data_IF_926690120078
#
_entry.id   IF_926690120078
#
_cell.length_a   1.000
_cell.length_b   1.000
_cell.length_c   1.000
_cell.angle_alpha   90.00
_cell.angle_beta   90.00
_cell.angle_gamma   90.00
#
_symmetry.space_group_name_H-M   'P 1'
#
loop_
_entity.id
_entity.type
_entity.pdbx_description
1 polymer ?
#
# COMPACT_ATOMS: atom_id res chain seq x y z
N UNK A 1 -12.38 -25.42 22.59
CA UNK A 1 -12.99 -25.10 21.20
C UNK A 1 -12.06 -25.52 20.10
N UNK A 2 -12.23 -25.66 19.11
CA UNK A 2 -11.24 -25.37 17.81
C UNK A 2 -11.30 -24.26 17.07
N UNK A 3 -10.04 -23.83 16.54
CA UNK A 3 -10.11 -22.85 15.99
C UNK A 3 -9.94 -23.09 14.55
N UNK A 4 -10.06 -22.39 13.38
CA UNK A 4 -9.71 -22.90 12.24
C UNK A 4 -7.98 -22.80 11.93
N UNK A 5 -7.60 -23.67 11.01
CA UNK A 5 -6.62 -24.04 10.59
C UNK A 5 -6.53 -23.69 8.73
N UNK A 6 -5.52 -22.39 8.81
CA UNK A 6 -4.80 -21.87 7.27
C UNK A 6 -4.72 -23.32 6.28
N UNK A 7 -4.69 -22.71 4.66
CA UNK A 7 -3.95 -23.67 4.09
C UNK A 7 -2.61 -24.09 4.13
N UNK A 8 -2.11 -23.22 4.39
CA UNK A 8 -0.52 -22.92 4.99
C UNK A 8 0.20 -24.13 5.70
N UNK A 9 -1.01 -23.89 6.87
CA UNK A 9 -0.70 -24.96 7.83
C UNK A 9 -1.32 -26.38 7.48
N UNK A 10 -2.30 -26.58 7.27
CA UNK A 10 -2.92 -27.37 6.67
C UNK A 10 -2.43 -28.56 5.40
N UNK A 11 -1.23 -27.78 4.60
CA UNK A 11 -0.91 -28.35 3.53
C UNK A 11 1.19 -28.36 3.64
N UNK A 12 1.12 -28.05 4.88
CA UNK A 12 2.49 -27.79 5.38
C UNK A 12 3.51 -26.37 4.43
N UNK A 13 2.82 -25.68 3.59
CA UNK A 13 3.60 -24.13 2.91
C UNK A 13 3.83 -23.58 3.31
N UNK A 14 3.29 -22.96 5.06
CA UNK A 14 3.70 -21.91 5.61
C UNK A 14 5.27 -21.37 5.42
N UNK A 15 5.52 -20.77 5.19
CA UNK A 15 6.92 -19.35 5.29
C UNK A 15 7.44 -18.40 6.18
N UNK A 16 8.13 -18.00 6.65
CA UNK A 16 7.99 -16.93 7.54
C UNK A 16 8.08 -15.88 7.11
N UNK A 17 7.40 -14.64 7.72
CA UNK A 17 7.20 -12.95 7.21
C UNK A 17 8.47 -12.49 6.69
N UNK A 18 8.24 -11.44 6.03
CA UNK A 18 9.30 -11.03 4.85
C UNK A 18 10.07 -10.10 6.09
N UNK A 19 11.75 -10.20 6.11
CA UNK A 19 12.19 -9.27 7.18
C UNK A 19 12.65 -8.10 6.18
N UNK A 20 12.97 -6.99 6.01
CA UNK A 20 13.04 -5.75 5.37
C UNK A 20 14.04 -5.53 4.96
N UNK A 21 15.24 -5.99 5.66
CA UNK A 21 16.70 -6.33 5.15
C UNK A 21 16.52 -7.24 4.01
N UNK A 22 16.15 -8.00 3.77
CA UNK A 22 16.05 -8.94 2.16
C UNK A 22 14.40 -8.67 1.21
N UNK A 23 13.82 -7.37 1.75
CA UNK A 23 12.93 -7.34 0.67
C UNK A 23 12.67 -6.28 0.06
N UNK A 24 12.04 -5.99 -0.85
CA UNK A 24 11.41 -5.04 -1.41
C UNK A 24 9.99 -4.32 -0.97
N UNK A 25 9.89 -3.42 -0.98
CA UNK A 25 8.72 -2.77 -0.29
C UNK A 25 8.09 -2.12 -2.04
N UNK A 26 6.25 -2.98 -1.49
CA UNK A 26 5.80 -2.62 -2.51
C UNK A 26 4.28 -1.63 -2.30
N UNK A 27 4.48 -0.62 -2.64
CA UNK A 27 2.92 0.82 -1.90
C UNK A 27 2.38 0.49 -3.66
N UNK A 28 0.88 0.49 -3.10
CA UNK A 28 0.26 0.10 -4.22
C UNK A 28 -1.09 1.14 -3.87
N UNK A 29 -1.07 1.70 -5.44
CA UNK A 29 -2.61 2.85 -5.24
C UNK A 29 -2.72 3.75 -4.23
N UNK A 30 -1.66 4.62 -3.37
CA UNK A 30 -1.30 5.50 -2.31
C UNK A 30 -1.83 6.79 -3.07
N UNK A 31 -3.08 7.15 -3.70
CA UNK A 31 -3.39 7.98 -4.34
C UNK A 31 -4.81 8.72 -3.68
N UNK A 32 -4.88 9.92 -4.07
CA UNK A 32 -5.88 11.01 -3.18
C UNK A 32 -7.01 10.75 -3.71
N UNK A 33 -7.83 9.90 -4.50
CA UNK A 33 -9.10 9.34 -4.74
C UNK A 33 -9.65 8.17 -3.98
N UNK A 34 -8.67 7.74 -2.70
CA UNK A 34 -9.48 7.19 -2.07
C UNK A 34 -9.30 7.86 -0.46
N UNK A 35 -9.17 9.44 -0.61
CA UNK A 35 -9.24 9.79 0.73
C UNK A 35 -10.82 10.14 0.42
N UNK A 36 -11.73 10.55 -0.28
CA UNK A 36 -12.77 11.73 -0.45
C UNK A 36 -13.66 10.53 -1.34
N UNK A 37 -15.38 10.96 -1.79
CA UNK A 37 -16.05 11.00 -2.91
C UNK A 37 -16.33 9.50 -2.51
N UNK A 38 -16.86 8.45 -3.98
CA UNK A 38 -17.67 7.45 -3.89
C UNK A 38 -16.46 6.27 -3.55
N UNK A 39 -15.17 6.64 -3.94
CA UNK A 39 -14.71 5.64 -3.38
C UNK A 39 -13.82 6.08 -2.39
N UNK A 40 -13.77 6.86 -1.46
CA UNK A 40 -13.55 6.83 -0.25
C UNK A 40 -13.38 5.54 0.89
N UNK A 41 -11.79 5.07 1.27
CA UNK A 41 -11.68 4.34 2.09
C UNK A 41 -11.75 4.49 3.39
N UNK A 42 -12.13 3.32 4.60
CA UNK A 42 -12.28 3.44 5.99
C UNK A 42 -10.82 3.28 6.54
N UNK A 43 -10.77 4.08 7.97
CA UNK A 43 -9.22 3.82 8.28
C UNK A 43 -7.31 4.47 7.50
N UNK A 44 -7.78 5.05 7.02
CA UNK A 44 -7.36 5.49 5.80
C UNK A 44 -6.20 6.36 6.69
N UNK A 45 -6.43 7.36 8.37
CA UNK A 45 -5.37 7.68 8.78
C UNK A 45 -4.45 7.32 8.92
N UNK A 46 -5.07 5.73 9.82
CA UNK A 46 -3.85 5.04 10.28
C UNK A 46 -3.29 4.34 9.26
N UNK A 47 -3.49 3.66 7.97
CA UNK A 47 -3.31 3.05 7.06
C UNK A 47 -2.33 4.05 6.10
N UNK A 48 -2.29 5.38 6.10
CA UNK A 48 -1.30 6.43 5.49
C UNK A 48 -0.49 6.49 6.49
N UNK A 49 -0.41 6.82 7.84
CA UNK A 49 1.04 6.68 9.21
C UNK A 49 1.64 5.48 9.12
N UNK A 50 0.92 4.43 8.75
CA UNK A 50 1.61 3.32 8.36
C UNK A 50 2.61 3.15 7.47
N UNK A 51 1.58 3.20 6.08
CA UNK A 51 2.46 3.21 4.65
C UNK A 51 3.85 4.28 5.34
N UNK A 52 3.70 5.34 5.98
CA UNK A 52 4.89 6.41 6.12
C UNK A 52 6.16 5.60 6.98
N UNK A 53 5.62 5.16 8.03
CA UNK A 53 6.78 4.14 8.36
C UNK A 53 7.39 3.40 7.76
N UNK A 54 6.83 2.37 6.94
CA UNK A 54 7.31 1.55 5.96
C UNK A 54 8.38 1.98 5.03
N UNK A 55 7.88 3.26 4.49
CA UNK A 55 8.26 3.65 3.55
C UNK A 55 9.73 4.33 3.78
N UNK A 56 9.21 5.22 5.01
CA UNK A 56 10.95 5.80 5.56
C UNK A 56 11.97 4.72 6.28
N UNK A 57 11.25 3.59 7.01
CA UNK A 57 12.28 2.35 7.26
C UNK A 57 13.00 1.89 5.95
N UNK A 58 12.13 1.51 4.72
CA UNK A 58 12.66 0.63 3.20
C UNK A 58 13.65 1.88 2.86
N UNK A 59 13.83 3.06 2.79
CA UNK A 59 14.45 4.28 2.38
C UNK A 59 15.90 3.75 3.00
N UNK A 60 15.71 4.18 4.45
CA UNK A 60 16.34 4.80 5.65
C UNK A 60 17.61 3.03 5.40
N UNK A 61 16.92 1.77 5.17
CA UNK A 61 17.80 0.89 4.83
C UNK A 61 18.03 0.66 3.54
N UNK A 62 18.32 1.31 3.12
CA UNK A 62 18.32 1.30 0.85
C UNK A 62 17.77 -0.20 0.25
N UNK A 63 16.22 -0.25 0.53
CA UNK A 63 15.98 -1.21 0.42
C UNK A 63 15.07 -0.76 -1.07
N UNK A 64 14.89 -1.44 -2.10
CA UNK A 64 14.17 -1.28 -3.27
C UNK A 64 12.71 -0.95 -2.78
N UNK A 65 12.12 0.19 -3.36
CA UNK A 65 10.54 0.93 -3.13
C UNK A 65 10.00 0.88 -4.31
N UNK A 66 8.83 0.55 -4.40
CA UNK A 66 8.10 0.21 -5.98
C UNK A 66 6.82 0.63 -5.50
N UNK A 67 6.65 1.91 -6.01
CA UNK A 67 5.29 2.86 -5.95
C UNK A 67 4.53 2.32 -7.66
N UNK A 68 3.05 1.94 -7.17
CA UNK A 68 2.32 1.44 -8.36
C UNK A 68 1.26 2.52 -8.09
N UNK A 69 0.57 2.63 -9.18
CA UNK A 69 -0.36 3.92 -9.21
C UNK A 69 -1.81 3.57 -10.69
N UNK A 70 -3.08 3.67 -10.24
CA UNK A 70 -3.46 3.57 -11.38
C UNK A 70 -3.23 4.92 -12.51
N UNK A 71 -3.38 4.47 -13.93
CA UNK A 71 -3.00 5.33 -14.72
C UNK A 71 -4.23 6.56 -15.00
N UNK A 72 -5.05 6.16 -15.00
CA UNK A 72 -6.68 6.58 -14.48
C UNK A 72 -7.26 6.95 -15.69
N UNK A 73 -8.30 7.79 -15.74
CA UNK A 73 -9.19 8.42 -16.93
C UNK A 73 -9.30 10.33 -16.72
N UNK A 74 -8.21 11.12 -17.96
CA UNK A 74 -8.61 12.31 -18.14
C UNK A 74 -10.19 12.69 -17.43
N UNK A 75 -10.17 13.81 -16.32
CA UNK A 75 -12.05 14.26 -16.18
C UNK A 75 -12.60 13.31 -15.52
N UNK A 76 -11.77 11.61 -14.87
CA UNK A 76 -12.92 10.72 -14.19
C UNK A 76 -12.29 10.35 -13.21
N UNK A 77 -12.54 8.91 -12.84
CA UNK A 77 -11.26 8.61 -11.75
C UNK A 77 -10.05 7.98 -11.94
N UNK A 78 -9.34 8.42 -10.49
CA UNK A 78 -8.29 8.58 -10.63
C UNK A 78 -7.16 10.04 -11.66
N UNK A 79 -8.48 10.82 -11.96
CA UNK A 79 -7.85 11.90 -13.44
C UNK A 79 -6.30 12.12 -13.00
N UNK A 80 -5.56 11.41 -14.21
CA UNK A 80 -3.70 11.84 -13.90
C UNK A 80 -3.50 13.59 -14.10
N UNK A 81 -4.55 14.40 -14.38
CA UNK A 81 -4.55 15.90 -14.47
C UNK A 81 -5.39 16.68 -13.17
N UNK A 82 -6.16 15.31 -12.81
CA UNK A 82 -6.56 16.31 -11.58
C UNK A 82 -5.76 15.66 -9.98
N UNK A 83 -6.78 16.28 -8.68
CA UNK A 83 -5.93 16.00 -7.32
C UNK A 83 -6.16 14.63 -6.83
N UNK A 84 -7.11 14.19 -7.30
CA UNK A 84 -7.59 12.23 -7.18
C UNK A 84 -6.76 11.60 -7.70
N UNK A 85 -5.97 11.84 -8.60
CA UNK A 85 -4.88 11.20 -9.19
C UNK A 85 -3.30 11.08 -8.59
N UNK A 86 -3.36 12.20 -7.92
CA UNK A 86 -2.01 12.80 -6.92
C UNK A 86 -2.16 11.32 -6.09
N UNK A 87 -0.40 11.35 -6.01
CA UNK A 87 -0.24 10.39 -4.29
C UNK A 87 -0.67 10.95 -3.00
N UNK A 88 -1.43 10.62 -2.62
CA UNK A 88 -1.43 10.95 -0.93
C UNK A 88 0.05 11.83 -0.37
N UNK A 89 -0.85 12.67 0.50
CA UNK A 89 1.11 13.79 0.78
C UNK A 89 1.96 12.85 1.80
N UNK A 90 3.32 13.06 1.56
CA UNK A 90 4.06 11.82 2.20
C UNK A 90 4.08 10.84 1.89
N UNK A 91 3.58 10.33 0.93
CA UNK A 91 3.66 8.90 0.23
C UNK A 91 4.06 8.76 -1.19
N UNK A 92 4.54 10.04 -1.83
CA UNK A 92 5.60 10.33 -2.86
C UNK A 92 6.74 9.16 -2.61
N UNK A 93 7.03 8.90 -4.36
CA UNK A 93 7.79 7.95 -4.82
C UNK A 93 9.47 8.70 -4.28
#
# INVERSE_FOLDING_TARGET
MSVPTTMFHLSGRGYPPAKLSNASLVIIDAQKEYLSGPLALSGMDEAVANIGKLLEAARKAGRPVVHVRHLGTVGGLFDPQGSRGEWIPGLEP
#
